data_IF_098998284090
#
_entry.id   IF_098998284090
#
_cell.length_a   1.000
_cell.length_b   1.000
_cell.length_c   1.000
_cell.angle_alpha   90.00
_cell.angle_beta   90.00
_cell.angle_gamma   90.00
#
_symmetry.space_group_name_H-M   'P 1'
#
loop_
_entity.id
_entity.type
_entity.pdbx_description
1 polymer ?
#
# COMPACT_ATOMS: atom_id res chain seq x y z
N UNK A 1 -43.15 -8.86 23.78
CA UNK A 1 -42.86 -7.68 22.47
C UNK A 1 -41.63 -8.67 21.50
N UNK A 2 -42.07 -8.23 20.03
CA UNK A 2 -41.33 -9.07 19.14
C UNK A 2 -39.74 -8.57 19.54
N UNK A 3 -38.96 -9.83 19.24
CA UNK A 3 -37.66 -9.60 19.49
C UNK A 3 -37.29 -9.06 18.15
N UNK A 4 -36.33 -7.49 18.24
CA UNK A 4 -36.08 -6.73 16.87
C UNK A 4 -34.73 -7.59 16.66
N UNK A 5 -33.36 -6.93 15.70
CA UNK A 5 -33.19 -6.71 15.19
C UNK A 5 -31.80 -6.79 16.42
N UNK A 6 -31.97 -5.00 16.48
CA UNK A 6 -30.95 -4.68 17.59
C UNK A 6 -31.19 -5.44 19.16
N UNK A 7 -32.13 -5.59 19.76
CA UNK A 7 -32.28 -6.68 20.47
C UNK A 7 -31.01 -7.83 20.21
N UNK A 8 -30.99 -8.72 19.63
CA UNK A 8 -30.21 -9.46 19.04
C UNK A 8 -28.71 -9.40 19.06
N UNK A 9 -28.37 -7.92 18.48
CA UNK A 9 -27.30 -7.30 18.07
C UNK A 9 -26.55 -7.04 19.64
N UNK A 10 -27.26 -6.98 20.18
CA UNK A 10 -27.12 -6.20 22.07
C UNK A 10 -26.70 -7.31 22.60
N UNK A 11 -26.71 -8.57 22.06
CA UNK A 11 -25.69 -9.90 22.87
C UNK A 11 -24.41 -9.69 22.05
N UNK A 12 -23.61 -9.91 22.81
CA UNK A 12 -21.99 -10.01 22.10
C UNK A 12 -21.76 -10.94 21.77
N UNK A 13 -22.81 -12.18 21.69
CA UNK A 13 -21.85 -13.34 21.63
C UNK A 13 -22.94 -13.92 20.05
N UNK A 14 -24.33 -13.59 20.09
CA UNK A 14 -25.20 -13.67 18.74
C UNK A 14 -24.47 -12.18 17.77
N UNK A 15 -23.98 -11.50 18.69
CA UNK A 15 -23.43 -10.44 17.51
C UNK A 15 -21.96 -10.69 16.73
N UNK A 16 -21.16 -11.53 17.64
CA UNK A 16 -20.33 -12.25 17.16
C UNK A 16 -20.26 -13.24 16.13
N UNK A 17 -21.12 -14.27 16.50
CA UNK A 17 -21.37 -14.75 15.94
C UNK A 17 -21.98 -14.52 14.24
N UNK A 18 -22.97 -13.42 14.32
CA UNK A 18 -23.14 -13.09 13.23
C UNK A 18 -22.72 -12.56 11.92
N UNK A 19 -21.59 -11.81 13.30
CA UNK A 19 -20.64 -10.77 12.18
C UNK A 19 -19.55 -11.62 11.24
N UNK A 20 -19.30 -12.81 11.47
CA UNK A 20 -18.16 -14.25 11.80
C UNK A 20 -18.86 -14.59 10.04
N UNK A 21 -19.81 -14.48 9.92
CA UNK A 21 -20.04 -15.20 8.45
C UNK A 21 -20.47 -14.10 7.38
N UNK A 22 -20.53 -12.78 8.01
CA UNK A 22 -20.44 -11.65 6.90
C UNK A 22 -19.09 -11.11 6.63
N UNK A 23 -19.13 -10.98 5.43
CA UNK A 23 -18.01 -10.45 4.76
C UNK A 23 -17.77 -8.74 4.74
N UNK A 24 -16.67 -8.12 4.81
CA UNK A 24 -16.64 -6.86 5.21
C UNK A 24 -17.42 -6.16 4.37
N UNK A 25 -18.11 -6.71 2.83
CA UNK A 25 -18.28 -5.50 2.45
C UNK A 25 -19.87 -5.48 2.99
N UNK A 26 -20.42 -6.83 3.42
CA UNK A 26 -21.89 -6.58 3.75
C UNK A 26 -21.84 -6.16 5.48
N UNK A 27 -20.88 -6.14 6.10
CA UNK A 27 -20.58 -5.51 7.41
C UNK A 27 -20.85 -4.43 7.37
N UNK A 28 -19.92 -3.37 6.30
CA UNK A 28 -20.29 -2.43 5.85
C UNK A 28 -21.79 -1.69 5.79
N UNK A 29 -22.13 -2.37 4.28
CA UNK A 29 -23.68 -2.14 4.19
C UNK A 29 -24.69 -2.04 5.40
N UNK A 30 -24.80 -3.13 6.22
CA UNK A 30 -25.50 -3.57 7.22
C UNK A 30 -25.35 -1.80 7.94
N UNK A 31 -23.60 -2.01 8.23
CA UNK A 31 -23.81 -0.38 9.11
C UNK A 31 -24.05 0.51 8.87
N UNK A 32 -24.74 1.14 7.53
CA UNK A 32 -24.64 1.90 6.87
C UNK A 32 -26.39 1.72 7.20
N UNK A 33 -27.18 0.72 7.73
CA UNK A 33 -28.62 0.95 7.67
C UNK A 33 -29.13 1.52 9.14
N UNK A 34 -28.30 1.30 9.98
CA UNK A 34 -28.67 2.02 11.41
C UNK A 34 -27.51 2.79 11.82
N UNK A 35 -28.14 4.05 13.05
CA UNK A 35 -26.68 4.53 14.15
C UNK A 35 -26.14 3.36 14.64
N UNK A 36 -27.18 3.18 15.32
CA UNK A 36 -26.48 1.76 16.48
C UNK A 36 -25.88 0.60 15.87
N UNK A 37 -26.18 0.04 14.53
CA UNK A 37 -25.04 -0.79 14.21
C UNK A 37 -23.50 -0.09 13.86
N UNK A 38 -23.81 0.97 13.18
CA UNK A 38 -22.65 1.71 12.71
C UNK A 38 -21.50 2.15 13.75
N UNK A 39 -22.38 2.26 15.00
CA UNK A 39 -21.48 2.21 16.43
C UNK A 39 -20.68 1.11 16.95
N UNK A 40 -21.10 0.16 16.22
CA UNK A 40 -20.30 -0.93 16.59
C UNK A 40 -18.65 -1.52 15.68
N UNK A 41 -18.92 -0.26 14.92
CA UNK A 41 -17.76 -0.48 13.51
C UNK A 41 -16.26 -0.79 14.97
N UNK A 42 -16.09 0.43 15.51
CA UNK A 42 -15.20 0.33 16.74
C UNK A 42 -15.01 -1.41 16.86
N UNK A 43 -15.95 -2.27 17.50
CA UNK A 43 -15.69 -3.38 17.87
C UNK A 43 -15.54 -4.19 16.73
N UNK A 44 -16.13 -3.94 15.94
CA UNK A 44 -15.84 -5.09 14.93
C UNK A 44 -14.04 -4.92 14.33
N UNK A 45 -13.48 -3.87 14.06
CA UNK A 45 -12.29 -3.34 13.73
C UNK A 45 -11.41 -3.10 14.74
N UNK A 46 -11.81 -3.64 15.63
CA UNK A 46 -10.80 -3.27 17.01
C UNK A 46 -9.21 -3.30 16.73
N UNK A 47 -8.71 -2.03 16.75
CA UNK A 47 -7.11 -2.63 15.99
C UNK A 47 -6.02 -2.99 17.13
N UNK A 48 -6.53 -2.65 18.71
CA UNK A 48 -5.68 -2.78 19.50
C UNK A 48 -6.12 -4.18 19.99
N UNK A 49 -6.91 -5.25 19.63
CA UNK A 49 -7.14 -6.40 19.86
C UNK A 49 -6.36 -6.97 18.88
N UNK A 50 -6.54 -6.31 17.36
CA UNK A 50 -5.94 -7.31 16.30
C UNK A 50 -4.05 -7.55 16.91
N UNK A 51 -3.62 -6.16 17.39
CA UNK A 51 -2.46 -5.78 17.52
C UNK A 51 -2.06 -6.61 18.65
N UNK A 52 -3.18 -7.02 19.69
CA UNK A 52 -2.29 -7.78 21.45
C UNK A 52 -2.18 -9.24 20.69
N UNK A 53 -2.12 -9.67 19.02
CA UNK A 53 -1.50 -10.59 18.94
C UNK A 53 -0.45 -10.90 19.15
N UNK A 54 0.65 -9.66 18.64
CA UNK A 54 2.02 -9.73 18.76
C UNK A 54 2.86 -9.05 20.07
N UNK A 55 1.88 -7.58 20.42
CA UNK A 55 2.22 -7.38 21.31
C UNK A 55 1.81 -7.04 22.87
N UNK A 56 2.11 -7.14 23.61
CA UNK A 56 1.52 -6.91 25.03
C UNK A 56 0.61 -5.07 25.19
N UNK A 57 1.14 -4.17 24.83
CA UNK A 57 0.91 -3.03 24.94
C UNK A 57 0.47 -2.49 23.42
N UNK A 58 -0.58 -2.47 22.56
CA UNK A 58 -1.10 -1.92 21.69
C UNK A 58 -1.24 -0.58 21.39
N UNK A 59 -1.06 0.35 22.41
CA UNK A 59 -1.45 1.40 22.90
C UNK A 59 0.24 2.04 22.53
N UNK A 60 0.84 1.81 23.38
CA UNK A 60 2.43 2.37 23.24
C UNK A 60 2.93 1.80 22.20
N UNK A 61 2.68 0.64 20.97
CA UNK A 61 3.48 0.49 20.20
C UNK A 61 2.46 1.60 18.93
N UNK A 62 1.36 2.22 18.84
CA UNK A 62 1.05 2.67 18.11
C UNK A 62 1.04 4.28 18.44
N UNK A 63 1.85 4.98 19.43
CA UNK A 63 1.74 5.80 20.05
C UNK A 63 3.18 5.91 19.28
N UNK A 64 4.28 4.74 19.05
CA UNK A 64 5.50 4.77 18.55
C UNK A 64 5.66 4.79 17.01
N UNK A 65 4.42 4.47 16.46
CA UNK A 65 3.86 4.09 14.93
C UNK A 65 3.52 6.03 14.85
N UNK A 66 2.97 6.20 15.51
CA UNK A 66 2.54 7.79 15.04
C UNK A 66 4.04 8.66 15.37
N UNK A 67 5.08 8.28 16.42
CA UNK A 67 5.95 9.20 16.59
C UNK A 67 7.02 9.41 15.86
N UNK A 68 6.89 8.40 14.84
CA UNK A 68 7.78 7.61 13.78
C UNK A 68 7.52 7.16 12.14
N UNK A 69 6.32 7.80 11.75
CA UNK A 69 5.88 7.47 10.77
C UNK A 69 5.91 6.13 10.15
N UNK A 70 5.41 5.07 11.34
CA UNK A 70 5.65 3.95 10.67
C UNK A 70 4.63 3.69 9.91
N UNK A 71 3.95 2.54 9.65
CA UNK A 71 2.70 2.32 9.16
C UNK A 71 2.99 0.17 8.87
N UNK A 72 1.74 -0.47 9.08
CA UNK A 72 1.75 -1.57 9.17
C UNK A 72 1.14 -2.17 8.04
N UNK A 73 1.55 -3.12 6.96
CA UNK A 73 1.44 -3.80 5.98
C UNK A 73 1.40 -5.18 5.72
N UNK A 74 0.99 -5.69 4.58
CA UNK A 74 1.08 -7.28 4.21
C UNK A 74 0.11 -7.74 5.09
N UNK A 75 0.45 -9.61 5.36
CA UNK A 75 -0.66 -10.43 5.33
C UNK A 75 -1.54 -9.50 6.71
N UNK A 76 -0.89 -9.01 7.52
CA UNK A 76 -1.57 -8.87 8.66
C UNK A 76 -2.64 -7.97 8.38
N UNK A 77 -2.31 -6.76 7.68
CA UNK A 77 -2.97 -5.53 7.05
C UNK A 77 -4.41 -5.91 6.91
N UNK A 78 -3.83 -6.66 5.63
CA UNK A 78 -5.44 -7.69 5.06
C UNK A 78 -6.04 -8.60 5.72
N UNK A 79 -5.76 -9.11 6.94
CA UNK A 79 -6.74 -10.11 7.74
C UNK A 79 -7.09 -9.16 8.54
N UNK A 80 -6.80 -7.91 8.97
CA UNK A 80 -7.66 -6.84 10.15
C UNK A 80 -8.75 -6.44 8.85
N UNK A 81 -8.30 -5.88 7.62
CA UNK A 81 -9.06 -5.68 7.12
C UNK A 81 -10.57 -6.44 7.09
N UNK A 82 -9.79 -7.43 6.33
CA UNK A 82 -11.01 -8.96 5.92
C UNK A 82 -11.43 -9.41 7.17
N UNK A 83 -11.50 -9.01 8.03
CA UNK A 83 -11.78 -10.20 9.93
C UNK A 83 -11.59 -11.27 9.57
N UNK A 84 -10.76 -11.76 9.30
CA UNK A 84 -9.96 -13.02 9.17
C UNK A 84 -8.58 -13.27 10.15
N UNK A 85 -8.68 -14.34 10.42
CA UNK A 85 -7.37 -15.13 11.08
C UNK A 85 -6.70 -16.06 10.24
N UNK A 86 -5.34 -15.89 10.09
CA UNK A 86 -4.75 -16.87 9.44
C UNK A 86 -3.40 -16.81 10.95
N UNK A 87 -3.67 -18.46 10.76
CA UNK A 87 -2.12 -18.74 11.85
C UNK A 87 -0.79 -18.91 10.65
N UNK A 88 -0.17 -18.54 11.66
CA UNK A 88 1.45 -18.41 11.36
C UNK A 88 1.51 -16.81 10.40
N UNK A 89 1.06 -15.80 10.86
CA UNK A 89 0.90 -14.55 9.96
C UNK A 89 1.88 -13.83 10.75
N UNK A 90 2.79 -12.90 10.43
CA UNK A 90 3.65 -12.28 10.84
C UNK A 90 3.41 -10.41 10.72
N UNK A 91 3.95 -9.49 11.59
CA UNK A 91 3.52 -8.00 11.84
C UNK A 91 4.91 -7.60 10.36
N UNK A 92 4.34 -6.93 9.77
CA UNK A 92 5.24 -5.97 9.24
C UNK A 92 5.04 -4.55 8.98
N UNK A 93 6.34 -4.12 9.78
CA UNK A 93 6.66 -2.91 10.20
C UNK A 93 7.11 -1.80 9.40
N UNK A 94 6.75 -1.20 8.06
CA UNK A 94 7.64 -0.53 7.23
C UNK A 94 7.96 0.71 7.86
N UNK A 95 9.34 1.43 8.40
CA UNK A 95 9.75 2.42 8.56
C UNK A 95 10.66 3.11 7.64
N UNK A 96 10.89 4.59 7.97
CA UNK A 96 11.66 4.92 7.24
C UNK A 96 13.34 5.48 7.45
N UNK A 97 13.41 5.47 8.42
CA UNK A 97 14.37 6.42 9.39
C UNK A 97 15.33 5.35 10.40
N UNK A 98 17.07 5.74 10.32
CA UNK A 98 17.58 4.51 11.38
C UNK A 98 16.98 4.83 12.64
N UNK A 99 16.79 6.08 13.15
CA UNK A 99 16.65 6.51 14.65
C UNK A 99 15.13 5.41 15.11
N UNK A 100 14.00 5.73 13.91
CA UNK A 100 12.96 5.09 14.21
C UNK A 100 13.29 3.70 14.41
N UNK A 101 13.81 3.36 13.70
CA UNK A 101 13.74 1.41 13.56
C UNK A 101 14.86 1.00 14.98
N UNK A 102 15.62 1.84 15.91
CA UNK A 102 16.38 1.95 16.67
C UNK A 102 15.01 1.81 17.79
N UNK A 103 14.57 2.81 18.05
CA UNK A 103 13.47 2.89 18.74
C UNK A 103 12.65 1.48 19.03
N UNK A 104 11.85 1.80 17.56
CA UNK A 104 11.28 0.39 17.76
C UNK A 104 11.71 -0.81 17.85
N UNK A 105 13.33 -1.13 17.72
CA UNK A 105 14.18 -1.86 18.29
C UNK A 105 14.35 -2.15 19.19
N UNK A 106 14.65 -1.52 20.53
CA UNK A 106 14.50 -0.86 21.59
C UNK A 106 13.09 -1.35 22.48
N UNK A 107 12.18 -0.72 21.64
CA UNK A 107 10.77 -1.65 22.30
C UNK A 107 10.75 -2.37 22.70
N UNK A 108 10.57 -3.31 21.07
CA UNK A 108 10.25 -4.22 21.22
C UNK A 108 11.02 -5.24 21.90
N UNK A 109 12.27 -5.15 22.17
CA UNK A 109 13.55 -5.90 22.92
C UNK A 109 13.01 -5.97 24.61
N UNK A 110 12.79 -4.16 24.98
CA UNK A 110 13.02 -4.06 26.68
C UNK A 110 11.83 -3.77 26.88
N UNK A 111 10.56 -3.81 26.07
CA UNK A 111 9.87 -3.56 26.93
C UNK A 111 8.72 -4.43 26.63
N UNK A 112 8.82 -5.10 24.89
CA UNK A 112 7.34 -6.42 24.67
C UNK A 112 8.26 -7.54 24.65
N UNK A 113 9.91 -7.80 25.31
CA UNK A 113 10.47 -9.25 25.76
C UNK A 113 10.97 -9.65 24.59
N UNK A 114 10.85 -9.14 22.97
CA UNK A 114 11.66 -10.25 21.49
C UNK A 114 13.13 -9.95 22.14
N UNK A 115 13.46 -10.97 20.94
CA UNK A 115 15.03 -11.21 20.85
C UNK A 115 14.92 -10.71 19.62
N UNK A 116 15.83 -10.14 18.70
CA UNK A 116 16.48 -10.53 17.50
C UNK A 116 16.67 -11.61 16.95
N UNK A 117 16.23 -12.07 15.86
CA UNK A 117 16.50 -13.34 15.06
C UNK A 117 17.69 -12.86 13.94
N UNK A 118 18.15 -12.75 13.98
CA UNK A 118 19.71 -12.34 12.20
C UNK A 118 19.22 -13.26 11.33
N UNK A 119 19.67 -12.72 10.29
CA UNK A 119 19.68 -13.50 8.95
C UNK A 119 21.15 -14.04 8.81
N UNK A 120 21.46 -15.20 8.33
CA UNK A 120 23.00 -15.48 8.48
C UNK A 120 24.25 -14.66 8.36
N UNK A 121 24.00 -13.97 7.21
CA UNK A 121 25.19 -12.33 7.18
C UNK A 121 25.06 -11.24 8.00
N UNK A 122 23.54 -11.38 8.88
CA UNK A 122 23.47 -10.25 9.52
C UNK A 122 24.58 -10.66 10.86
N UNK A 123 25.58 -8.90 11.76
CA UNK A 123 25.75 -9.19 13.17
C UNK A 123 24.26 -9.87 13.92
N UNK A 124 24.77 -10.28 15.09
CA UNK A 124 23.98 -11.33 16.23
C UNK A 124 23.51 -10.56 16.88
N UNK A 125 24.10 -9.06 17.08
CA UNK A 125 23.42 -7.70 17.92
C UNK A 125 22.67 -7.14 16.65
N UNK A 126 21.66 -6.34 17.52
CA UNK A 126 20.48 -6.08 16.41
C UNK A 126 21.02 -4.45 15.98
N UNK A 127 21.61 -4.00 17.18
CA UNK A 127 22.10 -2.51 16.92
C UNK A 127 23.33 -2.20 15.75
N UNK A 128 24.26 -3.66 16.15
CA UNK A 128 25.09 -3.86 15.19
C UNK A 128 24.69 -3.96 13.15
N UNK A 129 23.47 -4.76 13.68
CA UNK A 129 22.96 -5.43 12.37
C UNK A 129 22.28 -3.99 11.70
N UNK A 130 21.34 -3.31 12.31
CA UNK A 130 20.98 -1.91 11.94
C UNK A 130 22.02 -0.99 11.47
N UNK A 131 23.09 -0.66 11.91
CA UNK A 131 24.22 0.02 11.55
C UNK A 131 25.14 -0.63 10.64
N UNK A 132 25.41 -1.35 10.56
CA UNK A 132 26.19 -2.33 9.56
C UNK A 132 25.74 -2.94 8.47
N UNK A 133 24.30 -2.83 8.63
CA UNK A 133 23.73 -3.60 6.99
C UNK A 133 23.99 -3.12 5.94
N UNK A 134 24.70 -2.19 5.40
CA UNK A 134 24.80 -1.92 3.83
C UNK A 134 26.25 -2.63 3.63
N UNK A 135 27.19 -2.57 4.54
CA UNK A 135 28.64 -3.12 4.32
C UNK A 135 28.55 -4.76 4.40
N UNK A 136 27.38 -5.55 5.73
CA UNK A 136 27.51 -6.96 5.65
C UNK A 136 26.56 -7.35 4.54
N UNK A 137 25.43 -6.48 3.86
CA UNK A 137 25.02 -6.79 2.43
C UNK A 137 25.86 -6.93 1.73
N UNK A 138 26.90 -6.14 1.57
CA UNK A 138 27.44 -5.77 0.41
C UNK A 138 28.74 -7.31 0.52
N UNK A 139 29.57 -7.51 1.36
CA UNK A 139 30.22 -8.33 1.61
C UNK A 139 29.73 -9.99 1.58
N UNK A 140 28.10 -10.15 1.96
CA UNK A 140 27.70 -11.28 1.64
C UNK A 140 27.36 -11.39 0.05
N UNK A 141 26.81 -10.52 -0.47
CA UNK A 141 26.34 -10.30 -1.84
C UNK A 141 27.89 -10.85 -2.90
N UNK A 142 29.11 -9.87 -2.28
CA UNK A 142 30.68 -10.72 -2.95
C UNK A 142 30.95 -12.28 -2.59
N UNK A 143 30.58 -12.38 -1.31
CA UNK A 143 30.80 -13.92 -0.78
C UNK A 143 30.35 -14.98 -1.59
N UNK A 144 28.71 -14.71 -2.02
CA UNK A 144 27.90 -15.28 -3.41
C UNK A 144 28.54 -15.61 -4.76
N UNK A 145 28.36 -14.25 -4.98
CA UNK A 145 29.25 -14.08 -5.94
C UNK A 145 30.86 -14.92 -6.50
N UNK A 146 31.31 -14.92 -5.55
CA UNK A 146 32.77 -15.58 -5.75
C UNK A 146 32.91 -17.23 -5.29
N UNK A 147 31.36 -17.62 -5.06
CA UNK A 147 31.44 -19.28 -5.20
C UNK A 147 30.57 -20.22 -6.41
N UNK A 148 31.73 -20.55 -6.65
CA UNK A 148 31.61 -21.51 -8.18
C UNK A 148 31.12 -23.15 -8.13
N UNK A 149 29.94 -23.07 -8.02
CA UNK A 149 29.28 -22.69 -8.65
C UNK A 149 28.21 -22.13 -7.57
N UNK A 150 27.51 -21.17 -7.63
CA UNK A 150 26.80 -20.28 -6.17
C UNK A 150 25.96 -20.91 -5.65
N UNK A 151 26.45 -21.61 -4.52
CA UNK A 151 25.18 -22.30 -4.11
C UNK A 151 24.41 -21.34 -3.21
N UNK A 152 23.30 -21.33 -3.88
CA UNK A 152 22.00 -21.06 -3.30
C UNK A 152 20.94 -21.71 -3.09
N UNK A 153 20.45 -21.70 -1.92
CA UNK A 153 20.15 -22.26 -0.76
C UNK A 153 18.43 -21.60 -0.87
N UNK A 154 17.61 -22.01 -0.85
CA UNK A 154 16.34 -22.02 -0.87
C UNK A 154 15.80 -21.02 0.40
N UNK A 155 16.51 -20.81 0.92
CA UNK A 155 16.70 -19.98 2.32
C UNK A 155 17.24 -18.55 1.98
N UNK A 156 18.92 -18.96 0.52
CA UNK A 156 19.57 -17.48 0.69
C UNK A 156 18.91 -17.09 -0.41
N UNK A 157 18.00 -17.55 -1.40
CA UNK A 157 17.15 -17.28 -2.33
C UNK A 157 15.82 -15.95 -1.96
N UNK A 158 15.17 -16.87 -0.98
CA UNK A 158 14.30 -16.08 0.21
C UNK A 158 14.72 -14.94 0.74
N UNK A 159 16.09 -15.05 1.10
CA UNK A 159 16.82 -13.74 2.07
C UNK A 159 17.29 -12.78 0.75
N UNK A 160 17.65 -12.85 -0.50
CA UNK A 160 17.96 -11.79 -1.80
C UNK A 160 17.06 -11.57 -2.14
N UNK A 161 15.90 -12.01 -2.43
CA UNK A 161 14.33 -11.73 -3.04
C UNK A 161 14.00 -10.42 -2.62
N UNK A 162 13.93 -10.60 -1.10
CA UNK A 162 13.21 -9.82 -0.20
C UNK A 162 14.19 -7.89 -0.28
N UNK A 163 15.73 -8.24 -0.44
CA UNK A 163 16.38 -7.30 -0.35
C UNK A 163 16.18 -6.62 -2.02
N UNK A 164 15.94 -7.79 -2.75
CA UNK A 164 16.05 -7.10 -4.29
C UNK A 164 14.16 -6.19 -4.67
N UNK A 165 13.37 -6.63 -3.94
CA UNK A 165 11.97 -5.01 -3.87
C UNK A 165 12.65 -3.98 -4.04
N UNK A 166 12.44 -3.12 -5.22
CA UNK A 166 12.48 -2.13 -5.09
C UNK A 166 11.86 -1.38 -3.61
N UNK A 167 12.74 -0.54 -2.97
CA UNK A 167 12.53 0.63 -1.89
C UNK A 167 12.61 -0.06 -0.06
N UNK A 168 13.38 -1.28 -0.25
CA UNK A 168 13.45 -1.39 1.07
C UNK A 168 14.88 -1.84 0.93
N UNK A 169 15.74 -1.45 2.39
CA UNK A 169 17.05 -1.43 2.31
C UNK A 169 17.12 -2.35 3.63
N UNK A 170 16.58 -2.62 4.52
CA UNK A 170 16.47 -3.59 6.01
C UNK A 170 15.73 -4.28 5.96
N UNK A 171 15.65 -5.57 6.59
CA UNK A 171 14.58 -6.03 7.07
C UNK A 171 15.00 -7.07 8.59
N UNK A 172 14.50 -6.97 9.96
CA UNK A 172 14.85 -7.33 10.69
C UNK A 172 13.97 -8.37 11.48
N UNK A 173 14.55 -9.15 12.18
CA UNK A 173 13.20 -10.40 12.81
C UNK A 173 13.48 -9.40 14.21
N UNK A 174 12.32 -9.91 14.27
CA UNK A 174 11.94 -9.74 15.95
C UNK A 174 11.23 -11.43 16.22
N UNK A 175 11.38 -12.02 17.44
CA UNK A 175 10.61 -13.51 17.74
C UNK A 175 10.42 -13.42 19.11
N UNK A 176 9.19 -13.52 19.43
CA UNK A 176 9.03 -13.32 21.25
C UNK A 176 8.63 -14.64 21.57
N UNK A 177 9.59 -15.50 22.77
CA UNK A 177 9.85 -16.48 23.39
C UNK A 177 8.43 -17.55 23.57
N UNK A 178 7.19 -16.54 23.78
CA UNK A 178 5.86 -17.17 24.20
C UNK A 178 5.72 -17.86 22.73
N UNK A 179 5.57 -17.52 21.28
CA UNK A 179 5.27 -17.78 20.44
C UNK A 179 6.09 -18.19 19.42
N UNK A 180 6.83 -18.82 18.69
CA UNK A 180 6.98 -18.65 17.11
C UNK A 180 5.89 -17.80 16.82
N UNK A 181 5.00 -17.68 16.62
CA UNK A 181 3.70 -17.01 15.60
C UNK A 181 3.61 -15.39 16.34
N UNK A 182 4.74 -14.85 17.37
CA UNK A 182 4.58 -14.27 17.65
C UNK A 182 6.10 -12.82 16.92
N UNK A 183 5.85 -13.22 15.77
CA UNK A 183 7.36 -12.20 14.67
C UNK A 183 6.55 -11.20 14.28
N UNK A 184 7.46 -10.19 14.59
CA UNK A 184 7.57 -8.84 13.91
C UNK A 184 8.82 -8.32 13.32
N UNK A 185 8.85 -8.14 11.74
CA UNK A 185 9.51 -7.56 10.96
C UNK A 185 9.41 -6.27 10.73
N UNK A 186 10.64 -5.61 11.27
CA UNK A 186 10.83 -4.37 11.10
C UNK A 186 11.40 -4.26 9.47
N UNK A 187 10.73 -3.33 8.96
CA UNK A 187 11.24 -3.17 7.35
C UNK A 187 11.98 -1.70 7.01
N UNK A 188 13.21 -1.68 6.66
CA UNK A 188 13.51 -0.27 6.32
C UNK A 188 13.34 0.12 5.07
N UNK A 189 12.27 1.24 4.42
CA UNK A 189 12.13 2.02 3.09
C UNK A 189 12.99 2.70 2.83
N UNK A 190 14.01 2.82 1.97
CA UNK A 190 14.27 4.02 1.00
C UNK A 190 13.44 4.98 1.40
N UNK A 191 12.03 5.87 1.31
CA UNK A 191 12.29 6.61 0.90
C UNK A 191 10.55 7.04 1.89
N UNK A 192 9.87 6.32 1.65
CA UNK A 192 8.54 6.51 2.30
C UNK A 192 8.05 5.12 2.61
N UNK A 193 7.25 4.44 3.61
CA UNK A 193 6.46 3.53 3.58
C UNK A 193 6.34 2.54 2.81
N UNK A 194 5.01 3.72 2.19
CA UNK A 194 4.18 3.28 1.27
C UNK A 194 4.61 3.67 -0.12
N UNK A 195 6.17 3.90 -0.66
CA UNK A 195 6.99 3.73 -1.35
C UNK A 195 7.43 2.02 -1.72
N UNK A 196 7.75 1.65 -0.57
CA UNK A 196 8.13 0.13 -0.60
C UNK A 196 6.79 -0.82 -0.45
N UNK A 197 6.09 -0.64 0.35
CA UNK A 197 4.73 -1.17 -0.15
C UNK A 197 4.08 -1.38 -1.53
N UNK A 198 3.90 -0.01 -2.49
CA UNK A 198 3.73 0.21 -3.76
C UNK A 198 4.89 -0.87 -4.65
N UNK A 199 6.00 -0.87 -4.08
CA UNK A 199 7.02 -1.04 -4.97
C UNK A 199 7.61 -2.53 -4.73
N UNK A 200 7.09 -3.02 -4.01
CA UNK A 200 7.32 -4.70 -2.97
C UNK A 200 6.57 -5.35 -3.26
N UNK A 201 4.62 -4.95 -3.59
CA UNK A 201 4.29 -6.12 -3.78
C UNK A 201 4.12 -6.86 -5.19
N UNK A 202 3.58 -8.11 -5.40
CA UNK A 202 3.43 -8.57 -6.49
C UNK A 202 2.30 -8.62 -7.49
N UNK A 203 0.83 -8.40 -6.25
CA UNK A 203 -0.53 -8.68 -6.46
C UNK A 203 -0.98 -7.56 -5.81
N UNK A 204 -2.35 -7.07 -6.37
CA UNK A 204 -3.34 -5.81 -5.75
C UNK A 204 -3.81 -6.55 -4.33
N UNK A 205 -4.17 -8.03 -4.28
CA UNK A 205 -5.04 -8.31 -3.04
C UNK A 205 -4.56 -7.77 -1.47
N UNK A 206 -2.67 -7.56 -1.05
CA UNK A 206 -2.17 -7.33 -0.63
C UNK A 206 -1.48 -5.74 -0.57
N UNK A 207 -2.57 -4.97 -1.42
CA UNK A 207 -2.13 -3.44 -0.93
C UNK A 207 -3.04 -2.79 -0.16
N UNK A 208 -2.55 -3.04 1.19
CA UNK A 208 -3.34 -2.79 2.59
C UNK A 208 -2.04 -2.55 3.44
N UNK A 209 -2.54 -1.60 4.20
CA UNK A 209 -1.69 -0.68 5.05
C UNK A 209 -2.80 -0.23 6.24
N UNK A 210 -2.28 -0.24 7.52
CA UNK A 210 -2.42 0.55 8.45
C UNK A 210 -1.34 1.71 8.83
N UNK A 211 -2.35 2.80 9.43
CA UNK A 211 -1.03 3.33 10.16
C UNK A 211 -1.73 3.56 11.35
N UNK A 212 -1.37 4.53 12.39
CA UNK A 212 -1.61 4.32 14.05
C UNK A 212 -3.27 4.85 13.81
N UNK A 213 -3.46 5.55 13.22
CA UNK A 213 -5.22 5.98 13.42
C UNK A 213 -5.86 5.54 12.16
N UNK A 214 -5.37 4.94 11.05
CA UNK A 214 -6.29 4.46 10.21
C UNK A 214 -6.09 3.42 9.37
N UNK A 215 -6.96 2.87 8.68
CA UNK A 215 -6.82 1.30 7.90
C UNK A 215 -7.02 2.05 6.35
N UNK A 216 -6.07 1.24 5.51
CA UNK A 216 -6.49 1.67 4.07
C UNK A 216 -6.30 0.41 3.45
N UNK A 217 -7.25 0.26 2.49
CA UNK A 217 -7.20 -0.75 1.46
C UNK A 217 -7.26 -0.07 -0.09
N UNK A 218 -6.08 -0.64 -1.06
CA UNK A 218 -6.56 0.72 -2.01
C UNK A 218 -6.99 -0.04 -3.65
N UNK A 219 -6.84 -1.49 -2.92
CA UNK A 219 -7.98 -2.00 -3.85
C UNK A 219 -9.34 -2.77 -3.65
N UNK A 220 -10.23 -2.45 -2.57
CA UNK A 220 -10.84 -3.04 -1.91
C UNK A 220 -11.82 -3.61 -2.23
N UNK A 221 -12.29 -3.54 -3.54
CA UNK A 221 -13.90 -3.90 -4.36
C UNK A 221 -12.99 -5.17 -4.68
N UNK A 222 -11.87 -5.49 -5.58
CA UNK A 222 -11.22 -6.79 -6.25
C UNK A 222 -11.10 -7.64 -5.06
N UNK A 223 -10.28 -7.20 -3.72
CA UNK A 223 -9.28 -7.70 -2.65
C UNK A 223 -10.83 -8.40 -1.47
N UNK A 224 -11.58 -8.15 -1.79
CA UNK A 224 -12.48 -8.48 -0.41
C UNK A 224 -13.60 -9.14 -0.99
N UNK A 225 -14.39 -8.42 -2.47
CA UNK A 225 -15.93 -8.92 -2.84
C UNK A 225 -15.16 -9.79 -3.76
N UNK A 226 -14.59 -9.83 -4.61
CA UNK A 226 -14.46 -11.26 -5.84
C UNK A 226 -13.38 -11.97 -5.48
N UNK A 227 -12.13 -11.16 -4.37
CA UNK A 227 -10.78 -11.70 -4.01
C UNK A 227 -10.02 -12.60 -5.33
N UNK A 228 -9.82 -11.14 -6.30
CA UNK A 228 -9.18 -10.96 -6.86
C UNK A 228 -8.25 -10.75 -6.55
N UNK A 229 -6.88 -11.39 -7.35
CA UNK A 229 -5.29 -10.80 -7.33
C UNK A 229 -4.82 -10.58 -8.39
N UNK A 230 -4.82 -9.42 -8.91
CA UNK A 230 -3.95 -8.68 -9.95
C UNK A 230 -2.53 -8.36 -10.09
N UNK A 231 -1.53 -9.47 -10.75
CA UNK A 231 -0.54 -9.29 -10.63
C UNK A 231 0.04 -7.85 -11.06
N UNK A 232 1.53 -7.61 -10.40
CA UNK A 232 1.56 -6.21 -10.30
C UNK A 232 3.27 -6.51 -10.98
N UNK A 233 4.10 -7.35 -10.86
CA UNK A 233 5.02 -8.14 -10.59
C UNK A 233 5.19 -9.43 -11.75
N UNK A 234 6.36 -8.68 -12.10
CA UNK A 234 6.43 -10.23 -13.07
C UNK A 234 6.79 -11.70 -11.77
N UNK A 235 6.67 -12.94 -11.87
CA UNK A 235 6.42 -13.85 -10.69
C UNK A 235 7.80 -13.95 -11.00
N UNK A 236 8.03 -14.03 -9.74
CA UNK A 236 9.21 -15.06 -9.13
C UNK A 236 9.03 -16.18 -8.70
N UNK A 237 10.39 -17.13 -8.03
CA UNK A 237 10.22 -18.23 -7.35
C UNK A 237 9.05 -18.01 -6.04
N UNK A 238 9.60 -16.71 -5.25
CA UNK A 238 9.20 -16.36 -4.33
C UNK A 238 7.33 -15.96 -4.29
N UNK A 239 7.20 -15.27 -5.82
CA UNK A 239 6.24 -14.72 -5.73
C UNK A 239 4.70 -16.18 -5.75
N UNK A 240 5.86 -16.84 -6.07
CA UNK A 240 4.93 -18.44 -6.49
C UNK A 240 4.78 -19.01 -5.24
N UNK A 241 5.15 -18.80 -4.07
CA UNK A 241 5.00 -19.67 -2.78
C UNK A 241 3.66 -18.72 -2.34
N UNK A 242 4.02 -17.65 -2.20
CA UNK A 242 3.14 -16.18 -2.07
C UNK A 242 1.46 -16.56 -2.59
N UNK A 243 2.22 -16.57 -3.62
CA UNK A 243 0.39 -16.87 -4.63
C UNK A 243 -0.02 -18.04 -3.95
N UNK A 244 0.55 -19.35 -4.07
CA UNK A 244 -0.06 -20.53 -3.58
C UNK A 244 -0.96 -20.02 -1.99
N UNK A 245 -0.17 -19.86 -1.39
CA UNK A 245 -0.65 -19.48 0.29
C UNK A 245 -1.64 -18.33 0.29
N UNK A 246 -1.88 -17.60 -0.96
CA UNK A 246 -3.49 -16.86 -1.29
C UNK A 246 -4.31 -17.41 -2.31
N UNK A 247 -3.89 -18.63 -2.53
CA UNK A 247 -4.72 -19.77 -3.75
C UNK A 247 -5.59 -20.53 -2.34
N UNK A 248 -4.69 -20.96 -1.51
CA UNK A 248 -5.26 -21.84 -0.14
C UNK A 248 -6.42 -20.88 0.73
N UNK A 249 -6.00 -19.33 0.37
CA UNK A 249 -6.59 -18.75 1.19
C UNK A 249 -8.47 -18.03 0.20
N UNK A 250 -8.54 -18.55 -0.66
CA UNK A 250 -9.45 -18.40 -1.84
C UNK A 250 -9.54 -17.09 -2.40
N UNK A 251 -7.98 -16.76 -3.09
CA UNK A 251 -7.95 -15.59 -4.11
C UNK A 251 -7.85 -16.65 -5.03
N UNK A 252 -8.02 -15.86 -6.27
CA UNK A 252 -8.28 -16.06 -7.39
C UNK A 252 -6.81 -15.08 -8.50
N UNK A 253 -5.84 -15.51 -8.67
CA UNK A 253 -4.61 -14.60 -9.30
C UNK A 253 -5.36 -14.32 -11.19
N UNK A 254 -5.30 -13.11 -11.27
CA UNK A 254 -5.58 -13.08 -12.43
C UNK A 254 -4.41 -12.07 -13.20
N UNK A 255 -3.65 -12.64 -14.53
CA UNK A 255 -3.16 -11.63 -15.71
C UNK A 255 -4.29 -10.12 -15.43
N UNK A 256 -3.97 -9.35 -16.22
CA UNK A 256 -4.90 -8.08 -16.62
C UNK A 256 -5.21 -8.38 -17.50
N UNK A 257 -4.44 -9.07 -18.97
CA UNK A 257 -4.63 -8.94 -20.31
C UNK A 257 -5.61 -9.36 -20.51
N UNK A 258 -6.69 -10.29 -19.99
CA UNK A 258 -8.31 -10.85 -20.44
C UNK A 258 -8.92 -9.37 -19.73
N UNK A 259 -8.67 -8.42 -20.87
CA UNK A 259 -9.45 -7.17 -20.59
C UNK A 259 -10.71 -7.18 -19.70
N UNK A 260 -10.41 -6.65 -18.36
CA UNK A 260 -11.44 -6.69 -17.15
C UNK A 260 -12.78 -6.24 -17.72
N UNK A 261 -14.08 -6.33 -17.75
CA UNK A 261 -14.81 -5.60 -18.46
C UNK A 261 -15.43 -4.57 -17.28
N UNK A 262 -14.41 -3.20 -17.32
CA UNK A 262 -14.47 -2.19 -16.62
C UNK A 262 -15.67 -1.66 -16.65
N UNK A 263 -16.55 -1.39 -15.87
CA UNK A 263 -17.46 -0.45 -15.86
C UNK A 263 -17.39 1.01 -15.07
N UNK A 264 -18.07 2.14 -15.56
CA UNK A 264 -18.10 3.20 -14.91
C UNK A 264 -17.35 3.38 -13.34
N UNK A 265 -17.50 2.25 -12.59
CA UNK A 265 -17.66 2.58 -11.55
C UNK A 265 -15.63 1.70 -11.02
N UNK A 266 -14.91 1.05 -11.86
CA UNK A 266 -13.89 0.24 -12.01
C UNK A 266 -12.63 1.05 -10.85
N UNK A 267 -12.15 0.17 -9.89
CA UNK A 267 -10.88 0.84 -9.38
C UNK A 267 -9.53 0.82 -10.04
N UNK A 268 -9.38 0.59 -10.99
CA UNK A 268 -8.27 0.45 -11.69
C UNK A 268 -8.08 1.65 -12.73
N UNK A 269 -8.20 2.84 -12.53
CA UNK A 269 -7.90 3.51 -12.88
C UNK A 269 -6.24 4.46 -13.28
N UNK A 270 -5.67 5.11 -14.55
CA UNK A 270 -4.77 5.25 -14.81
C UNK A 270 -3.73 6.12 -13.68
N UNK A 271 -4.45 6.97 -13.08
CA UNK A 271 -4.46 7.62 -11.59
C UNK A 271 -4.91 7.17 -10.37
N UNK A 272 -4.72 6.71 -9.28
CA UNK A 272 -5.45 6.88 -8.08
C UNK A 272 -4.62 7.46 -6.89
N UNK A 273 -5.29 8.03 -6.08
CA UNK A 273 -4.51 8.57 -4.60
C UNK A 273 -4.95 8.35 -3.47
N UNK A 274 -4.16 7.68 -2.40
CA UNK A 274 -4.58 7.25 -1.11
C UNK A 274 -5.77 8.01 -1.03
N UNK A 275 -6.52 7.34 -0.30
CA UNK A 275 -8.33 7.76 0.47
C UNK A 275 -9.20 8.36 -1.10
N UNK A 276 -8.94 7.91 -2.45
CA UNK A 276 -10.11 8.33 -3.32
C UNK A 276 -11.03 7.30 -2.98
N UNK A 277 -11.70 8.12 -3.83
CA UNK A 277 -13.17 7.06 -3.98
C UNK A 277 -13.41 5.45 -4.10
N UNK A 278 -12.10 5.43 -4.43
CA UNK A 278 -11.93 3.92 -4.50
C UNK A 278 -11.26 3.01 -3.97
N UNK A 279 -10.82 3.97 -3.08
CA UNK A 279 -9.65 3.08 -1.66
C UNK A 279 -10.86 3.03 -0.72
N UNK A 280 -10.68 2.05 0.41
CA UNK A 280 -11.61 2.02 1.75
C UNK A 280 -10.50 2.47 2.66
N UNK A 281 -11.11 3.17 3.29
CA UNK A 281 -10.38 4.26 4.62
C UNK A 281 -11.33 3.61 5.88
N UNK A 282 -11.12 3.23 7.00
CA UNK A 282 -11.45 2.58 7.75
C UNK A 282 -10.48 3.74 8.93
N UNK A 283 -11.23 4.45 9.61
CA UNK A 283 -10.48 5.28 11.23
C UNK A 283 -10.73 4.37 12.03
N UNK A 284 -9.62 4.13 13.33
CA UNK A 284 -9.00 3.65 14.23
C UNK A 284 -9.62 4.53 15.10
N UNK A 285 -9.74 3.52 16.33
CA UNK A 285 -10.08 4.00 17.65
C UNK A 285 -8.75 4.88 18.39
N UNK A 286 -8.58 6.18 17.93
CA UNK A 286 -7.50 6.35 19.01
C UNK A 286 -7.48 6.81 20.34
N UNK A 287 -8.28 6.31 21.09
CA UNK A 287 -8.30 6.69 22.63
C UNK A 287 -7.01 5.89 23.32
N UNK A 288 -6.59 7.14 23.90
CA UNK A 288 -5.17 6.88 24.87
C UNK A 288 -3.71 7.10 23.81
N UNK A 289 -4.03 7.79 22.63
CA UNK A 289 -2.94 8.00 21.82
C UNK A 289 -3.22 9.38 21.66
N UNK A 290 -1.85 10.47 22.00
CA UNK A 290 -1.69 11.39 21.54
C UNK A 290 -1.71 12.05 20.28
N UNK A 291 -2.51 12.17 19.36
CA UNK A 291 -2.44 12.83 18.39
C UNK A 291 -1.26 13.90 17.65
N UNK A 292 -0.80 14.44 18.79
CA UNK A 292 -0.12 15.95 18.65
C UNK A 292 1.39 15.32 18.51
N UNK A 293 1.44 14.15 18.97
CA UNK A 293 2.99 13.06 18.36
C UNK A 293 3.35 13.06 17.48
N UNK A 294 1.98 13.06 16.47
CA UNK A 294 2.30 12.00 15.29
C UNK A 294 3.11 13.27 14.30
N UNK A 295 4.53 12.23 13.91
CA UNK A 295 5.67 13.35 13.43
C UNK A 295 5.39 13.74 11.68
N UNK A 296 4.18 13.08 11.58
CA UNK A 296 3.71 13.38 10.10
C UNK A 296 2.20 13.71 9.82
N UNK A 297 1.79 14.49 8.92
CA UNK A 297 0.02 14.75 9.27
C UNK A 297 0.04 14.01 8.11
N UNK A 298 -1.59 13.42 8.56
CA UNK A 298 -2.33 12.77 7.78
C UNK A 298 -2.31 13.11 6.51
N UNK A 299 -2.74 14.41 6.11
CA UNK A 299 -3.04 14.41 4.20
C UNK A 299 -1.49 13.98 3.50
N UNK A 300 -0.57 14.02 4.44
CA UNK A 300 0.86 13.34 3.83
C UNK A 300 0.53 12.04 3.07
N UNK A 301 0.11 11.00 3.75
CA UNK A 301 -0.31 9.76 3.61
C UNK A 301 -1.75 9.90 2.25
N UNK A 302 -2.48 10.65 2.57
CA UNK A 302 -3.78 10.36 1.71
C UNK A 302 -3.77 11.45 0.76
N UNK A 303 -2.53 11.98 0.38
CA UNK A 303 -2.88 12.85 -0.47
C UNK A 303 -1.17 12.07 -1.75
N UNK A 304 -0.57 10.69 -1.31
CA UNK A 304 0.46 9.85 -2.14
C UNK A 304 -0.86 9.35 -2.77
N UNK A 305 -0.09 9.49 -4.97
CA UNK A 305 -0.68 9.29 -6.03
C UNK A 305 0.45 7.94 -6.66
N UNK A 306 -0.29 7.06 -7.27
CA UNK A 306 0.43 6.51 -8.38
C UNK A 306 -0.35 6.17 -9.68
N UNK A 307 0.10 5.86 -10.33
CA UNK A 307 -0.13 5.81 -11.78
C UNK A 307 -0.27 3.97 -11.87
N UNK A 308 -1.46 3.54 -12.72
CA UNK A 308 -1.37 2.49 -13.20
C UNK A 308 -1.32 2.44 -14.59
N UNK A 309 -0.54 1.35 -15.31
CA UNK A 309 -0.19 1.37 -16.62
C UNK A 309 -0.75 -0.52 -16.83
N UNK A 310 -1.50 -0.94 -17.56
CA UNK A 310 -1.90 -2.23 -17.78
C UNK A 310 -2.25 -2.74 -19.13
N UNK A 311 -1.51 -1.87 -20.15
CA UNK A 311 -1.41 -2.01 -21.45
C UNK A 311 -0.56 -0.78 -22.08
N UNK A 312 0.00 -1.68 -23.13
CA UNK A 312 0.47 -0.61 -24.62
C UNK A 312 -0.19 -0.11 -25.48
N UNK A 313 -0.35 0.85 -25.66
CA UNK A 313 -1.47 1.81 -27.48
C UNK A 313 -0.69 2.44 -28.00
N UNK A 314 -0.72 2.28 -29.56
CA UNK A 314 0.05 3.13 -30.41
C UNK A 314 -1.48 3.06 -31.69
N UNK A 315 -0.77 4.14 -32.11
CA UNK A 315 -1.70 4.36 -33.82
C UNK A 315 -0.98 3.44 -35.05
N UNK A 316 -2.00 2.38 -35.13
CA UNK A 316 -1.47 1.75 -36.38
C UNK A 316 -1.96 2.51 -37.62
N UNK A 317 -0.63 3.05 -38.18
CA UNK A 317 -1.03 4.01 -39.68
C UNK A 317 -1.90 3.59 -40.91
N UNK A 318 -1.75 2.03 -41.02
CA UNK A 318 -1.97 1.08 -42.30
C UNK A 318 -3.79 0.94 -41.96
N UNK A 319 -4.19 0.17 -41.23
CA UNK A 319 -5.55 0.24 -40.95
C UNK A 319 -5.99 1.14 -40.14
N UNK A 320 -5.57 2.64 -40.24
CA UNK A 320 -6.40 3.74 -39.13
C UNK A 320 -6.80 3.63 -37.81
N UNK A 321 -6.54 2.03 -37.12
CA UNK A 321 -6.53 2.39 -35.85
C UNK A 321 -5.96 1.90 -34.26
N UNK A 322 -6.57 2.56 -33.62
CA UNK A 322 -5.54 2.37 -32.51
C UNK A 322 -5.94 1.19 -31.70
N UNK A 323 -4.81 0.55 -31.60
CA UNK A 323 -3.97 -1.21 -31.12
C UNK A 323 -3.75 -0.61 -29.53
N UNK A 324 -4.41 -1.50 -28.72
CA UNK A 324 -4.05 -1.92 -27.51
C UNK A 324 -3.69 -3.45 -27.46
N UNK A 325 -2.51 -3.46 -27.22
CA UNK A 325 -1.71 -4.71 -26.47
C UNK A 325 -1.47 -5.00 -24.70
N UNK A 326 -2.32 -5.75 -24.55
CA UNK A 326 -2.97 -5.78 -23.15
C UNK A 326 -1.24 -6.47 -21.73
N UNK A 327 -0.83 -5.84 -21.06
CA UNK A 327 -0.16 -6.52 -19.93
C UNK A 327 -0.48 -7.78 -19.21
N UNK A 328 0.54 -8.53 -19.19
CA UNK A 328 0.33 -9.37 -17.76
C UNK A 328 0.09 -9.06 -16.28
N UNK A 329 0.64 -8.01 -16.22
CA UNK A 329 0.64 -7.77 -15.03
C UNK A 329 0.01 -6.11 -15.04
N UNK A 330 0.18 -5.49 -14.09
CA UNK A 330 -0.34 -4.16 -13.71
C UNK A 330 1.25 -3.33 -13.49
N UNK A 331 1.69 -2.67 -14.41
CA UNK A 331 2.45 -1.51 -13.74
C UNK A 331 2.27 -0.59 -12.91
N UNK A 332 3.13 -0.64 -12.11
CA UNK A 332 2.69 0.90 -10.86
C UNK A 332 3.85 1.49 -11.15
N UNK A 333 3.62 2.86 -11.44
CA UNK A 333 4.32 3.71 -11.89
C UNK A 333 4.09 5.11 -11.22
N UNK A 334 5.42 5.25 -10.07
CA UNK A 334 5.62 6.47 -9.49
C UNK A 334 6.64 6.66 -9.46
N UNK A 335 6.83 8.01 -9.17
CA UNK A 335 8.02 8.74 -8.47
C UNK A 335 8.05 9.19 -7.17
N UNK A 336 9.19 9.24 -6.98
CA UNK A 336 9.14 9.75 -5.49
C UNK A 336 9.99 11.26 -5.50
N UNK A 337 9.56 12.06 -4.46
CA UNK A 337 10.21 13.25 -4.62
C UNK A 337 10.84 13.66 -3.22
N UNK A 338 12.72 13.78 -2.84
CA UNK A 338 12.93 13.67 -2.16
C UNK A 338 13.47 15.04 -2.44
N UNK A 339 13.27 16.13 -3.06
CA UNK A 339 14.21 17.17 -3.49
C UNK A 339 14.26 18.20 -2.36
N UNK A 340 13.79 18.14 -1.19
CA UNK A 340 13.56 19.21 -0.28
C UNK A 340 12.81 20.20 -0.65
N UNK A 341 11.65 20.43 -1.41
CA UNK A 341 10.63 21.17 -1.79
C UNK A 341 9.41 21.36 -0.67
N UNK A 342 9.48 19.47 -0.47
CA UNK A 342 8.84 19.43 1.07
C UNK A 342 9.36 19.18 1.94
N UNK A 343 8.72 19.48 3.48
CA UNK A 343 9.09 18.68 4.54
C UNK A 343 9.12 17.59 4.64
N UNK A 344 8.09 16.43 4.17
CA UNK A 344 7.68 15.40 4.05
C UNK A 344 8.09 14.51 2.83
N UNK A 345 8.80 13.59 1.91
CA UNK A 345 9.04 13.03 1.37
C UNK A 345 7.72 12.73 0.78
N UNK A 346 7.47 12.57 -0.50
CA UNK A 346 6.19 12.02 -1.31
C UNK A 346 6.69 11.49 -2.37
N UNK A 347 5.28 10.74 -2.71
CA UNK A 347 5.51 9.97 -3.82
C UNK A 347 4.04 10.60 -4.63
N UNK A 348 3.96 10.39 -6.19
CA UNK A 348 3.02 10.99 -7.11
C UNK A 348 3.28 9.22 -8.38
N UNK A 349 1.89 9.77 -8.63
CA UNK A 349 1.95 9.04 -10.02
C UNK A 349 3.03 9.57 -11.08
N UNK A 350 3.15 9.06 -11.76
CA UNK A 350 4.22 9.29 -13.27
C UNK A 350 3.52 8.72 -14.62
N UNK A 351 3.31 9.38 -15.43
CA UNK A 351 2.71 9.20 -16.43
C UNK A 351 2.70 10.55 -17.31
N UNK A 352 2.70 10.91 -18.40
CA UNK A 352 2.55 11.45 -19.81
C UNK A 352 1.06 12.39 -19.20
N UNK A 353 1.67 13.99 -19.11
CA UNK A 353 0.51 14.57 -18.55
C UNK A 353 -0.48 14.44 -17.50
N UNK A 354 0.39 13.90 -16.45
CA UNK A 354 0.35 13.70 -15.36
C UNK A 354 0.30 14.95 -13.82
N UNK A 355 -0.32 14.35 -12.87
CA UNK A 355 0.01 14.88 -11.71
C UNK A 355 1.41 15.32 -11.36
N UNK A 356 2.60 14.13 -11.74
CA UNK A 356 3.56 14.32 -11.55
C UNK A 356 4.65 15.66 -12.76
N UNK A 357 3.85 15.37 -13.69
CA UNK A 357 4.50 16.66 -14.61
C UNK A 357 4.12 18.33 -14.05
N UNK A 358 2.65 18.32 -13.99
CA UNK A 358 2.07 19.38 -13.20
C UNK A 358 2.84 19.61 -11.56
N UNK A 359 3.17 18.89 -10.81
CA UNK A 359 3.74 19.13 -9.70
C UNK A 359 5.27 19.77 -10.12
N UNK A 360 5.91 18.71 -10.69
CA UNK A 360 7.29 19.23 -11.11
C UNK A 360 7.23 21.07 -12.01
N UNK A 361 6.03 21.72 -12.69
CA UNK A 361 6.14 22.94 -13.57
C UNK A 361 5.72 23.65 -12.12
N UNK A 362 4.31 23.59 -11.15
CA UNK A 362 4.13 24.45 -10.39
C UNK A 362 5.60 24.33 -9.23
N UNK A 363 6.25 23.58 -8.98
CA UNK A 363 7.92 23.93 -8.47
C UNK A 363 8.51 24.88 -9.08
N UNK A 364 8.90 24.76 -10.70
CA UNK A 364 9.43 25.33 -11.41
C UNK A 364 8.99 26.94 -10.97
N UNK A 365 7.84 26.97 -11.08
CA UNK A 365 6.57 28.20 -11.52
C UNK A 365 6.98 29.15 -10.77
N UNK A 366 7.14 28.64 -9.18
CA UNK A 366 6.50 29.17 -7.70
C UNK A 366 8.34 29.38 -7.34
N UNK A 367 9.51 28.43 -8.02
CA UNK A 367 10.67 28.78 -7.56
C UNK A 367 10.98 30.47 -8.35
N UNK A 368 10.33 30.20 -9.59
CA UNK A 368 10.73 31.70 -10.37
C UNK A 368 10.16 32.90 -9.68
N UNK A 369 8.96 32.66 -9.19
CA UNK A 369 8.21 33.60 -8.55
C UNK A 369 8.65 33.88 -7.12
N UNK A 370 9.90 33.50 -6.64
CA UNK A 370 10.46 34.37 -5.58
C UNK A 370 10.55 36.10 -5.34
N UNK A 371 10.16 36.81 -6.60
CA UNK A 371 9.74 37.93 -6.23
C UNK A 371 8.17 37.92 -6.18
N UNK A 372 7.39 37.91 -6.75
CA UNK A 372 5.46 37.96 -7.17
C UNK A 372 4.78 36.99 -6.90
N UNK A 373 3.91 37.86 -5.79
CA UNK A 373 2.80 36.54 -4.91
C UNK A 373 1.67 36.25 -6.15
N UNK A 374 1.87 35.56 -6.52
CA UNK A 374 0.51 34.67 -7.33
C UNK A 374 -0.05 34.32 -5.99
N UNK A 375 -1.21 34.37 -5.63
CA UNK A 375 -1.62 33.93 -5.13
C UNK A 375 -3.30 33.39 -5.29
N UNK A 376 -3.16 31.98 -5.52
CA UNK A 376 -4.86 31.43 -5.62
C UNK A 376 -5.63 32.39 -4.12
N UNK A 377 -6.60 32.34 -4.47
CA UNK A 377 -7.43 33.20 -3.24
C UNK A 377 -7.98 31.98 -2.21
N UNK A 378 -6.97 31.24 -2.44
CA UNK A 378 -6.57 30.30 -0.98
C UNK A 378 -5.38 29.78 -0.69
N UNK A 379 -4.73 30.12 -1.89
CA UNK A 379 -3.24 30.02 -1.17
C UNK A 379 -2.82 30.72 -0.28
N UNK A 380 -1.59 30.13 0.82
CA UNK A 380 -1.67 30.47 1.67
C UNK A 380 0.13 31.51 1.55
N UNK A 381 0.21 33.35 2.24
CA UNK A 381 1.20 33.74 1.87
C UNK A 381 2.54 32.56 2.49
N UNK A 382 3.76 33.02 1.57
CA UNK A 382 4.97 32.22 1.88
C UNK A 382 5.44 32.60 3.33
N UNK A 383 4.82 31.76 4.16
CA UNK A 383 5.59 31.46 5.55
C UNK A 383 6.57 30.51 5.42
N UNK A 384 7.66 32.02 5.63
CA UNK A 384 9.02 31.78 6.23
C UNK A 384 9.62 31.39 7.45
N UNK A 385 8.64 31.45 8.15
CA UNK A 385 9.03 30.89 9.62
C UNK A 385 9.11 29.49 10.01
N UNK A 386 9.32 28.75 9.20
CA UNK A 386 10.37 27.15 9.88
C UNK A 386 11.36 27.22 10.51
N UNK A 387 11.74 26.34 11.61
CA UNK A 387 13.26 26.74 12.29
C UNK A 387 14.42 26.57 11.59
N UNK A 388 14.13 25.94 10.27
CA UNK A 388 15.38 26.53 9.10
C UNK A 388 15.42 27.46 8.47
N UNK A 389 14.78 28.18 8.25
CA UNK A 389 14.05 29.41 7.78
C UNK A 389 13.92 29.07 5.92
N UNK A 390 13.81 27.50 5.88
CA UNK A 390 13.49 27.42 4.37
C UNK A 390 11.59 27.08 3.97
N UNK A 391 11.37 27.72 2.69
CA UNK A 391 10.51 28.08 2.11
C UNK A 391 9.71 26.96 1.99
N UNK A 392 8.69 25.68 2.09
CA UNK A 392 8.23 24.46 1.75
C UNK A 392 7.08 24.31 1.28
N UNK A 393 6.52 23.68 0.48
CA UNK A 393 5.61 23.71 -0.14
C UNK A 393 4.07 22.75 0.22
N UNK A 394 4.70 22.18 1.37
CA UNK A 394 3.43 21.38 1.73
C UNK A 394 1.89 22.20 2.29
N UNK A 395 2.17 23.44 2.39
CA UNK A 395 0.31 23.94 2.62
C UNK A 395 0.07 23.93 1.32
N UNK A 396 0.68 24.11 0.27
CA UNK A 396 -0.22 24.11 -1.09
C UNK A 396 -0.30 23.05 -1.85
N UNK A 397 0.17 21.86 -1.43
CA UNK A 397 -0.04 20.24 -2.34
C UNK A 397 -1.27 19.52 -2.29
N UNK A 398 -2.24 19.91 -1.37
CA UNK A 398 -3.45 19.87 -1.41
C UNK A 398 -4.14 20.62 -2.55
N UNK A 399 -3.71 21.96 -2.39
CA UNK A 399 -4.95 22.76 -2.86
C UNK A 399 -4.38 22.77 -4.65
N UNK A 400 -3.14 22.30 -4.58
CA UNK A 400 -2.46 22.30 -6.50
C UNK A 400 -3.28 21.06 -6.32
N UNK A 401 -3.54 19.64 -5.44
CA UNK A 401 -3.93 18.82 -6.34
C UNK A 401 -5.58 18.51 -6.17
N UNK A 402 -6.06 19.13 -5.43
CA UNK A 402 -7.53 19.74 -5.58
C UNK A 402 -7.74 20.62 -7.12
N UNK A 403 -7.32 21.92 -7.15
CA UNK A 403 -7.00 22.29 -8.48
C UNK A 403 -6.81 21.35 -9.69
N UNK A 404 -5.79 20.53 -9.68
CA UNK A 404 -5.50 19.75 -10.88
C UNK A 404 -6.36 18.45 -11.42
N UNK A 405 -6.99 17.87 -10.28
CA UNK A 405 -8.72 17.18 -9.83
C UNK A 405 -9.63 17.73 -10.63
N UNK A 406 -9.64 19.01 -9.89
CA UNK A 406 -11.29 19.71 -10.62
C UNK A 406 -11.04 19.95 -11.66
N UNK A 407 -9.69 20.34 -12.39
CA UNK A 407 -9.55 21.20 -13.41
C UNK A 407 -9.55 19.82 -14.83
N UNK A 408 -8.35 18.56 -14.80
CA UNK A 408 -7.67 17.69 -15.44
C UNK A 408 -8.70 16.68 -15.23
N UNK A 409 -9.23 15.84 -14.61
CA UNK A 409 -9.69 14.90 -13.95
C UNK A 409 -11.28 14.54 -14.27
N UNK A 410 -11.70 15.66 -14.49
CA UNK A 410 -12.98 15.33 -14.91
C UNK A 410 -13.52 14.40 -16.01
N UNK A 411 -14.29 13.72 -15.87
CA UNK A 411 -14.79 12.45 -17.18
C UNK A 411 -13.12 12.16 -17.29
N UNK A 412 -11.78 11.89 -16.55
CA UNK A 412 -10.58 11.50 -16.88
C UNK A 412 -10.31 11.45 -18.38
N UNK A 413 -10.63 12.71 -19.13
CA UNK A 413 -10.72 12.91 -19.92
C UNK A 413 -9.43 13.35 -20.85
N UNK A 414 -8.10 13.38 -20.32
CA UNK A 414 -7.00 12.97 -20.41
C UNK A 414 -6.32 11.65 -20.98
N UNK A 415 -7.45 10.80 -20.11
CA UNK A 415 -7.01 9.18 -20.63
C UNK A 415 -8.14 8.40 -21.76
N UNK A 416 -8.72 9.45 -21.79
CA UNK A 416 -9.84 8.73 -22.94
C UNK A 416 -9.28 8.62 -24.31
N UNK A 417 -9.57 7.40 -24.49
CA UNK A 417 -8.88 7.20 -25.80
C UNK A 417 -7.55 6.29 -26.00
N UNK A 418 -6.62 6.71 -24.57
CA UNK A 418 -5.54 5.47 -23.79
C UNK A 418 -6.29 4.82 -23.43
N UNK A 419 -7.24 4.51 -22.62
CA UNK A 419 -7.08 3.81 -21.66
C UNK A 419 -9.01 3.88 -22.17
N UNK A 420 -9.15 2.09 -23.03
CA UNK A 420 -10.57 1.83 -23.86
C UNK A 420 -11.43 2.03 -22.58
N UNK A 421 -11.22 1.11 -21.36
CA UNK A 421 -12.12 0.77 -19.94
C UNK A 421 -12.59 2.23 -19.85
N UNK A 422 -12.06 3.26 -20.14
CA UNK A 422 -12.58 4.49 -19.65
C UNK A 422 -13.74 4.90 -20.42
N UNK A 423 -13.85 4.60 -21.81
CA UNK A 423 -14.71 5.40 -23.03
C UNK A 423 -16.11 4.45 -22.92
N UNK A 424 -16.23 3.64 -22.19
CA UNK A 424 -17.63 2.68 -22.36
C UNK A 424 -17.65 2.06 -23.78
N UNK A 425 -16.52 2.40 -24.67
CA UNK A 425 -16.42 1.51 -26.23
C UNK A 425 -15.83 0.30 -25.66
N UNK A 426 -16.16 -0.55 -26.73
CA UNK A 426 -15.68 -1.77 -26.78
C UNK A 426 -14.85 -1.83 -27.64
N UNK A 427 -13.40 -1.66 -27.37
CA UNK A 427 -12.12 -1.45 -28.85
C UNK A 427 -12.43 -3.19 -29.22
N UNK A 428 -11.92 -2.96 -30.40
CA UNK A 428 -11.63 -4.28 -31.63
C UNK A 428 -10.21 -4.81 -30.85
N UNK A 429 -10.63 -5.20 -29.91
CA UNK A 429 -8.99 -5.81 -29.56
C UNK A 429 -8.23 -7.48 -29.88
N UNK A 430 -7.57 -6.82 -30.69
CA UNK A 430 -6.59 -7.61 -31.23
C UNK A 430 -5.60 -8.08 -31.00
N UNK A 431 -5.59 -9.28 -30.14
CA UNK A 431 -4.59 -9.92 -29.42
C UNK A 431 -3.38 -10.44 -31.26
N UNK A 432 -2.01 -9.71 -30.48
CA UNK A 432 -1.41 -10.25 -31.80
C UNK A 432 -1.34 -9.56 -33.11
N UNK A 433 -2.71 -8.47 -33.51
CA UNK A 433 -2.87 -8.04 -34.60
C UNK A 433 -3.60 -9.13 -35.57
N UNK A 434 -4.13 -9.93 -35.28
CA UNK A 434 -5.33 -10.61 -35.68
C UNK A 434 -6.86 -10.60 -34.86
N UNK A 435 -8.26 -10.79 -35.55
CA UNK A 435 -9.44 -11.02 -34.52
C UNK A 435 -8.76 -13.10 -34.71
N UNK A 436 -8.73 -13.45 -34.10
CA UNK A 436 -9.08 -14.88 -33.50
C UNK A 436 -10.24 -15.19 -32.82
N UNK A 437 -11.34 -15.11 -33.53
CA UNK A 437 -12.59 -16.22 -33.37
C UNK A 437 -12.56 -16.02 -31.84
N UNK A 438 -12.87 -16.10 -30.63
CA UNK A 438 -12.97 -16.61 -29.38
C UNK A 438 -13.39 -18.43 -29.70
N UNK A 439 -12.77 -19.17 -29.64
CA UNK A 439 -12.78 -20.81 -29.93
C UNK A 439 -13.00 -20.85 -28.37
N UNK A 440 -14.01 -20.92 -28.17
CA UNK A 440 -14.50 -21.82 -26.33
C UNK A 440 -14.20 -23.31 -26.90
N UNK A 441 -12.97 -23.69 -27.34
CA UNK A 441 -12.89 -25.38 -26.56
C UNK A 441 -12.09 -25.57 -25.32
N UNK A 442 -12.77 -26.51 -24.86
CA UNK A 442 -12.89 -27.20 -23.36
C UNK A 442 -11.13 -27.93 -23.47
N UNK A 443 -10.39 -27.15 -22.42
CA UNK A 443 -9.07 -28.09 -21.97
C UNK A 443 -9.90 -28.40 -20.79
N UNK A 444 -10.45 -29.95 -21.00
CA UNK A 444 -9.90 -31.23 -19.83
C UNK A 444 -8.82 -31.92 -21.13
N UNK A 445 -8.19 -31.65 -20.08
CA UNK A 445 -7.38 -33.06 -20.47
C UNK A 445 -5.89 -32.83 -19.44
#
# INVERSE_FOLDING_TARGET
>A
MPLNLLDILSNTILYSTIFDHLEPQDVIRLSQTCRTIYGFRGDLWNINRSLRRFVDDPIAFRTLMAQHDAIVSGSHALQFLARVKWTKSDLDVYITKDESLVAFANHLMTNEGYYFKPYEWQSPDAMKAIRDRKSEQEKWVEKLMNQDPPVITDDNMSELGVYTLKGITGVFNFIHPKSENRRIQLILASVTPLYAVLTGYYATHIFNFFTWNRAYSLFPYHTFKDKDAYYTQGLTRQAGQGVEKYIERGYEFLEYGKFHKCIKNCPFRPHRRVADQFSWVLDLDTEGIDGSLAAVPQSVIEYQTWGMKMHTSYWDRVDGVRVFVPSFKMDIKIVCDSSGSFRYPRIYDYQNRTWGNYISDMKKTMGRLNGYHIGFPESKSKDWGDEDGMYRFDGEFENWYKLWEKSIMPYENIWRWQYPMLGGVEPDVTFDGKEREVRYDKMQE
#
